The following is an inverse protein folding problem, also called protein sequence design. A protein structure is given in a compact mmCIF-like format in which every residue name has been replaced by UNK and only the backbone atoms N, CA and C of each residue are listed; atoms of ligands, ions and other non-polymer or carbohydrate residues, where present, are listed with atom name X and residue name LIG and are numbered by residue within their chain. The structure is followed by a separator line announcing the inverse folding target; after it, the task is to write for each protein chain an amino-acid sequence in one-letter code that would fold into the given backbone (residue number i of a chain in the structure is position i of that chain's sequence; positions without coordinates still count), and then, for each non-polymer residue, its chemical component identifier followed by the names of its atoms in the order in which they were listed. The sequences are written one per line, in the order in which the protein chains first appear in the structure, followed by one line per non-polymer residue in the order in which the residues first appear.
data_IF_835317273442
#
_entry.id   IF_835317273442
#
_cell.length_a   1.000
_cell.length_b   1.000
_cell.length_c   1.000
_cell.angle_alpha   90.00
_cell.angle_beta   90.00
_cell.angle_gamma   90.00
#
_symmetry.space_group_name_H-M   'P 1'
#
loop_
_entity.id
_entity.type
_entity.pdbx_description
1 polymer ?
#
# COMPACT_ATOMS: atom_id res chain seq x y z
N UNK A 1 36.19 -14.98 -7.63
CA UNK A 1 35.03 -14.01 -8.06
C UNK A 1 33.75 -14.71 -7.83
N UNK A 2 33.34 -14.98 -7.07
CA UNK A 2 31.72 -15.99 -7.50
C UNK A 2 30.90 -14.76 -7.52
N UNK A 3 29.82 -14.89 -8.63
CA UNK A 3 28.52 -13.85 -8.63
C UNK A 3 27.60 -14.65 -7.52
N UNK A 4 27.17 -13.96 -6.82
CA UNK A 4 25.65 -14.45 -5.47
C UNK A 4 25.05 -14.80 -7.07
N UNK A 5 24.41 -15.79 -7.07
CA UNK A 5 23.46 -16.76 -7.02
C UNK A 5 22.12 -15.85 -7.09
N UNK A 6 21.63 -15.40 -8.03
CA UNK A 6 19.87 -14.43 -8.05
C UNK A 6 19.52 -15.98 -7.95
N UNK A 7 18.32 -16.23 -6.68
CA UNK A 7 17.35 -17.05 -7.00
C UNK A 7 16.77 -16.84 -8.12
N UNK A 8 16.42 -18.21 -8.37
CA UNK A 8 15.01 -18.37 -9.59
C UNK A 8 14.06 -17.89 -9.39
N UNK A 9 13.37 -17.26 -10.05
CA UNK A 9 12.32 -16.78 -10.08
C UNK A 9 11.19 -18.09 -10.19
N UNK A 10 10.36 -18.21 -8.86
CA UNK A 10 10.21 -19.71 -8.75
C UNK A 10 8.38 -19.72 -9.83
N UNK A 11 8.55 -20.70 -10.41
CA UNK A 11 7.49 -20.37 -11.92
C UNK A 11 6.31 -20.52 -10.93
N UNK A 12 4.77 -19.74 -11.05
CA UNK A 12 4.17 -19.54 -11.14
C UNK A 12 2.93 -20.70 -11.07
N UNK A 13 2.24 -21.62 -9.60
CA UNK A 13 1.73 -22.74 -9.84
C UNK A 13 0.53 -22.28 -9.43
N UNK A 14 -1.10 -23.19 -9.31
CA UNK A 14 -2.18 -23.00 -8.68
C UNK A 14 -2.96 -21.80 -9.58
N UNK A 15 -3.35 -21.28 -8.77
CA UNK A 15 -4.49 -19.90 -9.23
C UNK A 15 -3.59 -19.13 -9.56
N UNK A 16 -1.75 -18.42 -9.57
CA UNK A 16 -1.04 -17.58 -10.09
C UNK A 16 -0.55 -17.83 -11.31
N UNK A 17 -0.55 -19.58 -12.05
CA UNK A 17 -0.41 -19.61 -12.76
C UNK A 17 -1.63 -19.57 -14.05
N UNK A 18 -2.89 -19.28 -13.31
CA UNK A 18 -4.23 -19.23 -14.72
C UNK A 18 -4.66 -17.50 -15.01
N UNK A 19 -5.49 -17.17 -15.50
CA UNK A 19 -6.09 -16.07 -16.30
C UNK A 19 -7.22 -15.88 -15.44
N UNK A 20 -8.06 -14.58 -15.66
CA UNK A 20 -8.99 -14.35 -14.70
C UNK A 20 -9.91 -15.52 -15.11
N UNK A 21 -10.06 -15.61 -16.45
CA UNK A 21 -11.09 -16.51 -16.44
C UNK A 21 -11.57 -17.44 -16.14
N UNK A 22 -10.05 -18.86 -16.15
CA UNK A 22 -10.34 -19.61 -15.30
C UNK A 22 -9.94 -19.69 -13.80
N UNK A 23 -9.71 -18.23 -13.37
CA UNK A 23 -9.60 -18.71 -11.73
C UNK A 23 -10.64 -17.95 -10.77
N UNK A 24 -11.40 -16.70 -11.24
CA UNK A 24 -12.78 -16.64 -11.34
C UNK A 24 -13.90 -17.53 -11.16
N UNK A 25 -13.75 -18.62 -11.78
CA UNK A 25 -14.16 -19.97 -11.68
C UNK A 25 -14.75 -19.81 -10.73
N UNK A 26 -13.34 -20.21 -9.36
CA UNK A 26 -13.72 -20.24 -7.82
C UNK A 26 -14.44 -19.19 -7.39
N UNK A 27 -15.23 -19.60 -6.64
CA UNK A 27 -16.28 -18.47 -6.01
C UNK A 27 -15.48 -17.48 -5.04
N UNK A 28 -15.04 -18.59 -4.29
CA UNK A 28 -14.01 -18.01 -3.09
C UNK A 28 -13.13 -16.79 -3.42
N UNK A 29 -12.15 -17.35 -4.75
CA UNK A 29 -11.02 -16.62 -5.26
C UNK A 29 -11.55 -15.24 -5.81
N UNK A 30 -12.60 -15.56 -6.77
CA UNK A 30 -13.39 -14.35 -7.24
C UNK A 30 -13.70 -13.95 -6.09
N UNK A 31 -14.77 -13.62 -4.64
CA UNK A 31 -15.16 -13.24 -3.73
C UNK A 31 -13.78 -12.07 -3.22
N UNK A 32 -12.54 -12.94 -3.29
CA UNK A 32 -11.22 -12.56 -2.42
C UNK A 32 -10.75 -11.58 -3.62
N UNK A 33 -10.64 -11.31 -4.43
CA UNK A 33 -9.91 -10.39 -5.83
C UNK A 33 -10.85 -9.17 -5.75
N UNK A 34 -12.38 -9.34 -5.63
CA UNK A 34 -13.23 -8.02 -5.49
C UNK A 34 -13.12 -7.61 -4.15
N UNK A 35 -12.54 -8.45 -3.25
CA UNK A 35 -12.44 -7.14 -1.95
C UNK A 35 -11.19 -6.96 -1.94
N UNK A 36 -9.85 -7.50 -2.80
CA UNK A 36 -9.08 -6.93 -2.87
C UNK A 36 -8.96 -5.62 -3.50
N UNK A 37 -9.32 -5.35 -4.83
CA UNK A 37 -9.59 -4.60 -5.64
C UNK A 37 -10.66 -3.36 -5.12
N UNK A 38 -11.45 -3.89 -3.93
CA UNK A 38 -12.22 -2.54 -3.75
C UNK A 38 -11.41 -1.88 -2.38
N UNK A 39 -10.84 -2.81 -1.76
CA UNK A 39 -10.06 -2.17 -0.88
C UNK A 39 -8.88 -1.28 -1.57
N UNK A 40 -8.02 -1.52 -2.60
CA UNK A 40 -7.18 -0.81 -3.54
C UNK A 40 -8.00 0.11 -3.83
N UNK A 41 -9.21 0.34 -4.70
CA UNK A 41 -9.41 1.49 -5.34
C UNK A 41 -9.78 2.50 -3.85
N UNK A 42 -10.26 2.17 -2.87
CA UNK A 42 -11.08 2.93 -2.06
C UNK A 42 -9.44 3.81 -1.24
N UNK A 43 -8.11 2.66 -1.34
CA UNK A 43 -7.17 3.06 -0.59
C UNK A 43 -6.48 4.44 -1.61
N UNK A 44 -6.82 4.09 -3.07
CA UNK A 44 -5.92 4.85 -3.52
C UNK A 44 -6.83 6.39 -3.85
N UNK A 45 -8.52 6.22 -3.81
CA UNK A 45 -9.48 7.46 -3.86
C UNK A 45 -8.77 8.41 -2.17
N UNK A 46 -8.91 7.63 -1.17
CA UNK A 46 -8.60 8.19 0.11
C UNK A 46 -7.09 8.91 0.04
N UNK A 47 -5.68 7.90 -0.20
CA UNK A 47 -4.48 8.77 -0.60
C UNK A 47 -4.29 10.22 -1.30
N UNK A 48 -5.48 10.25 -2.70
CA UNK A 48 -5.57 11.28 -3.57
C UNK A 48 -5.80 12.46 -2.62
N UNK A 49 -6.64 12.34 -1.88
CA UNK A 49 -7.64 13.23 -1.22
C UNK A 49 -6.78 13.84 -0.55
N UNK A 50 -5.87 13.05 0.52
CA UNK A 50 -5.27 13.37 1.73
C UNK A 50 -3.75 13.88 1.18
N UNK A 51 -3.26 13.38 -0.17
CA UNK A 51 -2.35 14.00 -0.96
C UNK A 51 -2.62 15.62 -1.55
N UNK A 52 -3.80 15.80 -1.81
CA UNK A 52 -4.09 17.05 -2.19
C UNK A 52 -4.22 18.07 -1.43
N UNK A 53 -4.87 17.47 0.12
CA UNK A 53 -4.89 18.18 1.50
C UNK A 53 -3.79 18.42 1.74
N UNK A 54 -2.67 17.53 1.92
CA UNK A 54 -1.33 17.86 2.61
C UNK A 54 -0.51 18.69 1.58
N UNK A 55 -0.79 18.60 0.51
CA UNK A 55 -0.34 19.88 -0.48
C UNK A 55 -0.37 21.07 -0.06
N UNK A 56 -1.52 21.65 0.47
CA UNK A 56 -2.04 23.15 0.93
C UNK A 56 -1.05 23.51 1.78
N UNK A 57 -0.16 22.94 2.78
CA UNK A 57 0.59 23.14 4.25
C UNK A 57 2.01 23.64 2.98
N UNK A 58 2.50 23.01 1.91
CA UNK A 58 3.40 23.06 1.34
C UNK A 58 4.14 24.43 1.18
N UNK A 59 5.43 24.46 1.39
CA UNK A 59 6.20 26.10 2.02
C UNK A 59 6.82 26.59 0.23
N UNK A 60 6.29 26.28 -0.37
CA UNK A 60 6.73 26.50 -1.83
C UNK A 60 5.91 25.95 -2.93
N UNK A 61 5.32 26.50 -4.12
CA UNK A 61 4.79 26.20 -5.61
C UNK A 61 5.23 24.98 -5.90
N UNK A 62 7.10 25.20 -5.76
CA UNK A 62 6.86 23.53 -6.39
C UNK A 62 6.93 22.52 -5.74
N UNK A 63 6.98 22.55 -4.01
CA UNK A 63 6.57 21.49 -3.13
C UNK A 63 5.25 21.27 -3.49
N UNK A 64 4.16 22.33 -3.70
CA UNK A 64 3.23 22.18 -3.68
C UNK A 64 3.00 20.97 -5.21
N UNK A 65 3.60 21.70 -6.18
CA UNK A 65 3.44 21.10 -7.48
C UNK A 65 3.41 19.28 -7.21
N UNK A 66 5.19 19.13 -6.13
CA UNK A 66 4.98 17.28 -6.07
C UNK A 66 4.03 16.56 -5.60
N UNK A 67 3.77 17.57 -4.48
CA UNK A 67 2.80 16.57 -4.19
C UNK A 67 1.33 16.14 -5.04
N UNK A 68 0.66 17.83 -5.42
CA UNK A 68 -0.25 17.60 -6.68
C UNK A 68 -0.42 16.36 -7.58
N UNK A 69 1.30 16.11 -8.02
CA UNK A 69 1.31 14.98 -9.38
C UNK A 69 1.22 13.94 -8.41
N UNK A 70 1.65 13.29 -7.33
CA UNK A 70 1.10 12.44 -6.29
C UNK A 70 0.13 11.77 -6.27
N UNK A 71 -1.10 13.14 -5.53
CA UNK A 71 -2.04 13.01 -6.00
C UNK A 71 -2.73 13.15 -7.19
N UNK A 72 -2.21 13.29 -8.08
CA UNK A 72 -3.04 12.42 -9.37
C UNK A 72 -2.57 11.54 -9.80
N UNK A 73 -1.84 11.00 -9.50
CA UNK A 73 -0.92 9.65 -10.16
C UNK A 73 -2.18 8.48 -9.17
N UNK A 74 -2.58 8.54 -7.40
CA UNK A 74 -3.31 7.83 -6.59
C UNK A 74 -4.61 7.75 -7.10
N UNK A 75 -5.49 9.08 -8.37
CA UNK A 75 -6.61 8.90 -9.08
C UNK A 75 -6.41 8.76 -10.06
N UNK A 76 -5.27 8.40 -10.65
CA UNK A 76 -5.18 7.16 -12.08
C UNK A 76 -5.72 6.08 -11.42
N UNK A 77 -4.96 5.72 -10.34
CA UNK A 77 -4.58 4.23 -9.86
C UNK A 77 -6.40 4.17 -9.79
N UNK A 78 -6.93 4.60 -9.23
CA UNK A 78 -7.99 4.08 -8.69
C UNK A 78 -8.92 4.00 -9.68
N UNK A 79 -8.56 5.26 -10.70
CA UNK A 79 -9.84 4.36 -12.34
C UNK A 79 -9.14 3.44 -13.24
N UNK A 80 -8.32 2.87 -12.73
CA UNK A 80 -7.68 1.41 -13.33
C UNK A 80 -8.27 0.69 -12.03
N UNK A 81 -8.47 0.67 -11.38
CA UNK A 81 -9.19 -0.25 -9.88
C UNK A 81 -10.41 -0.67 -10.62
N UNK A 82 -10.90 0.69 -10.33
CA UNK A 82 -12.52 0.96 -10.26
C UNK A 82 -13.15 0.50 -12.10
N UNK A 83 -12.37 0.65 -13.02
CA UNK A 83 -12.97 0.30 -14.32
C UNK A 83 -12.37 -1.38 -14.62
N UNK A 84 -11.47 -1.90 -13.62
CA UNK A 84 -11.46 -3.47 -13.64
C UNK A 84 -12.62 -3.82 -12.87
N UNK A 85 -12.72 -3.56 -11.87
CA UNK A 85 -13.68 -3.91 -11.11
C UNK A 85 -15.30 -4.44 -12.16
N UNK A 86 -15.62 -2.40 -12.58
CA UNK A 86 -16.80 -2.66 -13.29
C UNK A 86 -16.42 -3.64 -14.79
N UNK A 87 -15.04 -4.33 -15.34
CA UNK A 87 -15.28 -5.04 -16.15
C UNK A 87 -15.18 -6.05 -16.26
N UNK A 88 -15.34 -6.72 -14.28
CA UNK A 88 -15.40 -8.27 -14.26
C UNK A 88 -17.30 -8.41 -13.71
N UNK A 89 -18.07 -7.08 -13.91
CA UNK A 89 -19.76 -6.87 -13.31
C UNK A 89 -19.56 -6.65 -12.18
N UNK A 90 -18.77 -6.14 -11.84
CA UNK A 90 -18.87 -5.83 -10.21
C UNK A 90 -19.33 -4.08 -9.90
N UNK A 91 -20.10 -3.64 -9.32
CA UNK A 91 -20.64 -2.54 -8.73
C UNK A 91 -19.26 -1.58 -7.85
N UNK A 92 -18.21 -0.93 -8.15
CA UNK A 92 -17.24 -0.44 -7.82
C UNK A 92 -17.77 -0.42 -6.31
N UNK A 93 -18.63 0.89 -6.28
CA UNK A 93 -19.07 1.42 -5.13
C UNK A 93 -19.50 0.29 -3.72
N UNK A 94 -19.68 -0.60 -4.07
CA UNK A 94 -20.26 -1.95 -3.92
C UNK A 94 -19.20 -2.59 -2.56
N UNK A 95 -18.15 -2.88 -3.17
CA UNK A 95 -16.95 -3.13 -3.58
C UNK A 95 -15.76 -2.24 -2.44
N UNK A 96 -16.18 -0.93 -2.86
CA UNK A 96 -14.87 -0.26 -1.73
C UNK A 96 -15.70 -0.13 -0.09
N UNK A 97 -17.16 0.55 -0.25
CA UNK A 97 -17.55 0.67 1.30
C UNK A 97 -17.54 -0.41 2.36
N UNK A 98 -16.80 -1.36 1.97
CA UNK A 98 -16.50 -2.46 3.54
C UNK A 98 -15.59 -2.11 4.13
N UNK A 99 -14.47 -1.47 3.49
CA UNK A 99 -12.99 -0.62 3.50
C UNK A 99 -13.18 0.42 4.00
N UNK A 100 -14.07 1.33 3.74
CA UNK A 100 -14.17 2.82 3.99
C UNK A 100 -13.73 3.43 5.38
N UNK A 101 -14.98 2.68 6.56
CA UNK A 101 -14.51 3.00 7.81
C UNK A 101 -12.95 2.65 8.17
N UNK A 102 -11.99 1.48 7.69
CA UNK A 102 -10.67 1.41 8.49
C UNK A 102 -10.05 2.16 7.70
N UNK A 103 -10.09 2.53 6.43
CA UNK A 103 -8.89 3.34 5.70
C UNK A 103 -9.37 4.56 6.12
N UNK A 104 -10.22 5.38 5.96
CA UNK A 104 -10.68 6.75 6.91
C UNK A 104 -10.04 6.63 8.32
N UNK A 105 -10.37 5.21 8.74
CA UNK A 105 -9.93 5.04 10.28
C UNK A 105 -8.22 5.48 10.65
N UNK A 106 -7.04 5.14 9.41
CA UNK A 106 -6.04 4.92 9.66
C UNK A 106 -5.77 6.33 9.21
N UNK A 107 -6.20 7.56 8.33
CA UNK A 107 -5.91 8.28 8.34
C UNK A 107 -6.66 9.69 9.64
N UNK A 108 -7.92 9.32 9.28
CA UNK A 108 -7.94 10.40 10.82
C UNK A 108 -7.02 10.08 11.78
N UNK A 109 -6.41 8.85 11.84
CA UNK A 109 -5.54 8.58 12.80
C UNK A 109 -3.85 9.22 13.04
N UNK A 110 -3.39 8.92 11.46
CA UNK A 110 -2.26 10.35 10.98
C UNK A 110 -2.85 11.04 10.38
N UNK A 111 -3.46 12.17 10.51
CA UNK A 111 -3.73 13.61 10.03
C UNK A 111 -2.24 14.39 10.46
N UNK A 112 -1.59 14.49 9.33
CA UNK A 112 -0.13 15.31 9.76
C UNK A 112 -0.08 16.95 10.24
N UNK A 113 0.19 17.52 11.34
CA UNK A 113 0.17 18.53 11.80
C UNK A 113 1.26 20.12 11.19
N UNK A 114 2.19 19.01 10.03
CA UNK A 114 3.14 20.11 9.20
C UNK A 114 2.95 19.48 8.25
N UNK A 115 4.03 20.36 7.00
CA UNK A 115 4.39 20.06 6.19
C UNK A 115 5.28 18.87 6.29
N UNK A 116 6.20 18.33 7.20
CA UNK A 116 7.47 17.35 6.90
C UNK A 116 6.38 16.08 7.18
N UNK A 117 5.72 16.13 8.31
CA UNK A 117 5.06 15.29 8.75
C UNK A 117 3.88 14.07 7.56
N UNK A 118 3.37 15.28 6.82
CA UNK A 118 2.92 15.28 5.63
C UNK A 118 3.56 14.59 4.48
N UNK A 119 4.78 14.99 4.44
CA UNK A 119 5.78 14.08 3.54
C UNK A 119 6.11 12.74 3.66
N UNK A 120 6.35 13.22 5.19
CA UNK A 120 7.00 11.93 6.17
C UNK A 120 5.71 10.30 5.54
N UNK A 121 4.51 10.81 5.63
CA UNK A 121 3.41 10.07 5.72
C UNK A 121 3.37 9.70 4.13
N UNK A 122 2.99 10.72 3.07
CA UNK A 122 3.18 9.79 1.66
C UNK A 122 4.49 9.12 1.22
N UNK A 123 5.50 9.16 1.96
CA UNK A 123 6.60 8.36 1.73
C UNK A 123 6.45 7.01 2.20
N UNK A 124 5.62 6.95 3.52
CA UNK A 124 5.61 5.79 4.10
C UNK A 124 4.45 5.19 3.57
N UNK A 125 3.36 5.61 3.45
CA UNK A 125 2.34 5.39 2.96
C UNK A 125 2.48 4.43 1.56
N UNK A 126 2.90 5.43 0.76
CA UNK A 126 3.28 4.46 -0.62
C UNK A 126 4.23 3.42 -0.77
N UNK A 127 5.32 3.14 0.37
CA UNK A 127 6.03 2.48 0.56
C UNK A 127 5.22 1.21 1.11
N UNK A 128 4.57 1.10 2.44
CA UNK A 128 3.67 0.20 2.82
C UNK A 128 2.78 -0.30 1.45
N UNK A 129 2.30 0.81 1.26
CA UNK A 129 1.26 0.07 0.06
C UNK A 129 1.59 -0.90 -1.31
N UNK A 130 2.88 0.03 -1.28
CA UNK A 130 4.21 -0.90 -2.33
C UNK A 130 4.13 -2.41 -2.02
N UNK A 131 4.84 -2.78 -0.75
CA UNK A 131 5.36 -3.81 -0.18
C UNK A 131 3.76 -4.64 -0.18
N UNK A 132 2.88 -3.88 0.34
CA UNK A 132 1.72 -4.79 0.41
C UNK A 132 0.96 -5.22 -0.81
N UNK A 133 1.17 -4.68 -2.46
CA UNK A 133 0.94 -5.08 -3.27
C UNK A 133 1.94 -6.00 -4.38
N UNK A 134 3.47 -6.11 -3.91
CA UNK A 134 4.09 -7.24 -4.44
C UNK A 134 3.83 -8.48 -3.62
N UNK A 135 3.61 -8.37 -2.09
CA UNK A 135 3.20 -9.53 -1.67
C UNK A 135 1.52 -10.38 -2.25
N UNK A 136 0.37 -9.12 -2.39
CA UNK A 136 -0.39 -10.25 -2.65
C UNK A 136 0.12 -10.79 -4.21
N UNK A 137 0.60 -9.85 -5.48
CA UNK A 137 0.44 -10.01 -6.73
C UNK A 137 1.18 -11.40 -6.81
N UNK A 138 1.81 -12.10 -5.81
CA UNK A 138 2.63 -13.44 -6.38
C UNK A 138 1.73 -14.65 -6.04
N UNK A 139 0.49 -14.05 -5.30
CA UNK A 139 -0.38 -15.35 -5.53
C UNK A 139 -1.91 -15.05 -6.38
N UNK A 140 -2.02 -13.98 -6.97
CA UNK A 140 -2.70 -13.66 -8.03
C UNK A 140 -2.85 -14.47 -9.22
N UNK A 141 -3.70 -14.89 -10.05
CA UNK A 141 -3.94 -14.52 -11.51
C UNK A 141 -3.43 -13.79 -12.11
N UNK A 142 -2.71 -14.31 -13.49
CA UNK A 142 -2.16 -13.44 -14.10
C UNK A 142 -2.33 -11.73 -14.40
N UNK A 143 -3.86 -11.57 -14.96
CA UNK A 143 -4.94 -10.46 -15.61
C UNK A 143 -5.04 -9.97 -14.09
N UNK A 144 -4.82 -10.13 -12.83
CA UNK A 144 -5.19 -9.59 -11.54
C UNK A 144 -3.77 -8.66 -11.35
N UNK A 145 -2.53 -10.10 -11.43
CA UNK A 145 -1.37 -9.42 -10.78
C UNK A 145 -0.73 -8.23 -11.85
N UNK A 146 -1.08 -7.99 -13.14
CA UNK A 146 -0.43 -7.52 -14.10
C UNK A 146 -1.39 -6.10 -13.86
N UNK A 147 -2.51 -6.01 -13.73
CA UNK A 147 -3.15 -4.89 -12.75
C UNK A 147 -2.22 -4.07 -11.54
N UNK A 148 -2.19 -4.84 -10.45
CA UNK A 148 -1.60 -4.20 -9.20
C UNK A 148 -0.11 -3.81 -9.72
N UNK A 149 0.64 -4.59 -10.18
CA UNK A 149 2.09 -4.15 -10.78
C UNK A 149 1.89 -3.12 -11.51
N UNK A 150 0.99 -2.98 -12.35
CA UNK A 150 1.10 -1.59 -13.26
C UNK A 150 0.74 -0.50 -12.12
N UNK A 151 -0.60 -0.75 -11.41
CA UNK A 151 -0.48 0.34 -10.45
C UNK A 151 0.67 0.56 -9.53
N UNK A 152 1.73 -0.41 -9.19
CA UNK A 152 2.93 -0.04 -8.20
C UNK A 152 4.13 1.14 -9.22
N UNK A 153 4.00 0.83 -10.60
CA UNK A 153 4.70 1.36 -11.23
C UNK A 153 5.20 2.63 -11.18
N UNK A 154 3.98 3.63 -10.85
CA UNK A 154 4.10 5.14 -11.31
C UNK A 154 5.04 5.65 -9.73
N UNK A 155 5.38 4.95 -8.89
CA UNK A 155 6.04 6.40 -7.62
C UNK A 155 7.40 6.27 -7.86
N UNK A 156 7.55 7.53 -8.47
CA UNK A 156 8.57 8.20 -8.25
C UNK A 156 9.17 9.29 -7.81
N UNK A 157 8.21 8.90 -6.46
CA UNK A 157 8.15 10.22 -5.44
C UNK A 157 9.08 10.48 -4.45
N UNK A 158 9.50 8.93 -3.74
CA UNK A 158 10.73 8.74 -2.82
C UNK A 158 11.37 9.78 -2.43
N UNK A 159 12.24 9.82 -3.76
CA UNK A 159 13.46 10.77 -3.50
C UNK A 159 13.05 12.48 -3.14
N UNK A 160 12.15 12.74 -3.86
CA UNK A 160 11.58 14.14 -3.44
C UNK A 160 11.43 13.91 -2.10
N UNK A 161 10.23 13.02 -1.29
CA UNK A 161 10.22 13.21 -0.06
C UNK A 161 11.65 13.13 1.16
N UNK A 162 12.25 12.06 0.86
CA UNK A 162 13.65 11.76 1.32
C UNK A 162 14.45 13.15 1.20
N UNK A 163 14.78 13.48 0.17
CA UNK A 163 15.96 14.59 -0.02
C UNK A 163 15.20 15.83 0.66
N UNK A 164 14.19 16.50 0.41
CA UNK A 164 13.28 17.85 1.52
C UNK A 164 13.56 17.03 3.54
N UNK A 165 13.12 16.12 3.58
CA UNK A 165 12.97 15.31 5.02
C UNK A 165 14.87 15.65 5.35
N UNK A 166 15.51 15.15 4.48
CA UNK A 166 16.78 14.88 5.25
C UNK A 166 17.65 16.51 5.04
N UNK A 167 17.37 17.40 4.35
CA UNK A 167 17.80 18.86 4.47
C UNK A 167 17.24 19.27 5.56
N UNK A 168 15.75 19.46 5.73
CA UNK A 168 14.76 19.77 6.79
C UNK A 168 15.65 19.14 8.38
N UNK A 169 16.08 18.38 8.72
CA UNK A 169 16.68 17.67 9.82
C UNK A 169 18.29 18.12 9.74
N UNK A 170 18.74 17.97 8.26
CA UNK A 170 20.04 18.99 8.28
C UNK A 170 20.15 20.58 9.10
N UNK A 171 19.29 21.42 8.94
CA UNK A 171 18.52 22.75 9.16
C UNK A 171 18.60 22.64 10.82
N UNK A 172 17.27 21.68 11.01
CA UNK A 172 17.05 21.56 12.19
C UNK A 172 16.67 20.20 12.78
N UNK A 173 18.24 19.46 13.51
CA UNK A 173 18.30 18.28 14.31
C UNK A 173 17.15 17.41 14.77
N UNK A 174 16.77 18.27 15.88
CA UNK A 174 15.39 18.39 16.40
C UNK A 174 14.40 17.54 15.70
N UNK A 175 14.07 18.14 14.55
CA UNK A 175 13.09 17.34 13.75
C UNK A 175 13.08 15.69 13.89
N UNK A 176 14.47 15.35 13.81
CA UNK A 176 14.65 14.01 13.38
C UNK A 176 14.21 13.25 14.87
N UNK A 177 13.69 13.52 15.92
CA UNK A 177 13.46 12.58 16.66
C UNK A 177 11.82 12.64 16.86
N UNK A 178 11.58 13.53 16.27
CA UNK A 178 10.07 14.07 16.59
C UNK A 178 9.20 13.21 15.06
N UNK A 179 9.91 13.44 13.79
CA UNK A 179 9.59 12.74 12.65
C UNK A 179 9.84 10.64 12.87
N UNK A 180 10.55 10.05 13.18
CA UNK A 180 10.54 9.05 13.58
C UNK A 180 9.64 9.00 14.35
N UNK A 181 9.27 9.45 15.61
CA UNK A 181 7.80 9.06 16.45
C UNK A 181 6.55 8.64 15.31
N UNK A 182 6.31 9.82 14.59
CA UNK A 182 5.27 9.96 13.53
C UNK A 182 5.48 9.05 12.83
N UNK A 183 6.70 8.65 12.35
CA UNK A 183 7.06 6.94 11.02
C UNK A 183 6.21 5.97 11.75
N UNK A 184 6.82 6.13 13.47
CA UNK A 184 6.32 4.92 14.55
C UNK A 184 4.73 4.46 14.60
N UNK A 185 4.12 5.68 14.56
CA UNK A 185 2.77 5.82 14.78
C UNK A 185 1.95 5.68 13.42
N UNK A 186 2.50 6.08 12.17
CA UNK A 186 2.41 5.50 10.90
C UNK A 186 2.06 4.19 10.67
N UNK A 187 3.01 3.50 10.87
CA UNK A 187 3.20 1.81 11.12
C UNK A 187 2.17 1.61 11.69
N UNK A 188 2.38 1.69 13.19
CA UNK A 188 1.29 1.37 14.21
C UNK A 188 -0.44 1.28 13.34
N UNK A 189 -0.94 2.37 13.38
CA UNK A 189 -2.13 2.61 12.79
C UNK A 189 -2.31 1.63 11.56
N UNK A 190 -1.18 1.57 10.94
CA UNK A 190 -1.67 0.65 9.09
C UNK A 190 -1.73 -0.53 9.85
N UNK A 191 -0.90 -0.85 10.82
CA UNK A 191 -0.95 -2.30 11.42
C UNK A 191 -2.22 -3.15 12.04
N UNK A 192 -2.44 -1.74 12.37
CA UNK A 192 -3.93 -1.66 13.54
C UNK A 192 -5.51 -1.95 12.45
N UNK A 193 -5.36 -0.97 11.37
CA UNK A 193 -6.15 -1.27 10.34
C UNK A 193 -6.08 -2.41 9.73
N UNK A 194 -5.10 -3.05 9.50
CA UNK A 194 -5.33 -3.97 8.14
C UNK A 194 -5.67 -4.90 9.33
N UNK A 195 -5.09 -5.20 10.47
CA UNK A 195 -5.67 -6.40 11.42
C UNK A 195 -7.32 -6.54 11.78
N UNK A 196 -7.46 -5.25 12.14
CA UNK A 196 -8.81 -5.02 11.52
C UNK A 196 -9.86 -5.58 10.18
N UNK A 197 -9.77 -4.92 9.06
CA UNK A 197 -9.69 -6.06 7.81
C UNK A 197 -9.94 -7.15 7.56
N UNK A 198 -8.44 -7.96 7.98
CA UNK A 198 -8.11 -9.01 8.14
C UNK A 198 -9.27 -9.84 8.86
N UNK A 199 -9.81 -9.27 10.23
CA UNK A 199 -10.43 -10.23 11.37
C UNK A 199 -12.10 -10.03 10.46
N UNK A 200 -12.78 -8.63 9.80
CA UNK A 200 -13.78 -8.67 9.25
C UNK A 200 -13.99 -9.54 8.03
N UNK A 201 -13.12 -9.67 7.32
CA UNK A 201 -12.62 -10.18 5.84
C UNK A 201 -12.23 -11.53 5.54
N UNK A 202 -13.14 -12.85 5.91
CA UNK A 202 -12.72 -14.29 5.42
C UNK A 202 -12.06 -14.65 4.43
N UNK A 203 -12.64 -14.07 3.35
CA UNK A 203 -12.21 -14.08 1.81
C UNK A 203 -10.89 -13.75 1.56
N UNK A 204 -10.32 -12.07 1.94
CA UNK A 204 -9.59 -11.78 1.63
C UNK A 204 -8.35 -12.37 2.43
N UNK A 205 -8.53 -12.65 3.75
CA UNK A 205 -7.76 -13.34 4.50
C UNK A 205 -6.99 -14.41 3.98
N UNK A 206 -7.78 -15.36 3.57
CA UNK A 206 -7.94 -16.61 2.78
C UNK A 206 -6.73 -16.62 1.56
N UNK A 207 -7.36 -15.85 0.90
CA UNK A 207 -6.32 -15.45 -0.26
C UNK A 207 -4.90 -14.98 0.04
N UNK A 208 -4.94 -14.20 0.93
CA UNK A 208 -3.25 -13.73 1.93
C UNK A 208 -2.57 -15.00 2.38
N UNK A 209 -3.50 -16.37 2.98
CA UNK A 209 -2.89 -17.31 3.06
C UNK A 209 -2.28 -18.45 2.29
N UNK A 210 -2.85 -18.13 1.22
CA UNK A 210 -2.58 -19.07 -0.08
C UNK A 210 -3.52 -20.39 -0.33
N UNK A 211 -4.55 -20.47 0.03
CA UNK A 211 -5.67 -21.48 -0.02
C UNK A 211 -6.14 -21.82 1.30
N UNK A 212 -7.49 -22.78 0.84
CA UNK A 212 -7.90 -23.58 2.18
C UNK A 212 -7.17 -24.76 2.59
N UNK A 213 -5.99 -24.64 2.18
CA UNK A 213 -5.18 -26.08 2.80
C UNK A 213 -5.16 -25.82 4.73
N UNK A 214 -5.90 -26.13 5.69
CA UNK A 214 -5.32 -26.32 7.42
C UNK A 214 -5.55 -24.55 7.55
N UNK A 215 -6.72 -23.87 7.43
CA UNK A 215 -7.19 -23.14 7.87
C UNK A 215 -6.61 -21.39 8.33
N UNK A 216 -7.27 -20.72 8.94
CA UNK A 216 -7.14 -19.14 8.82
C UNK A 216 -5.21 -19.26 9.56
N UNK A 217 -4.27 -18.94 8.35
CA UNK A 217 -2.78 -18.86 9.08
C UNK A 217 -2.25 -17.69 9.09
N UNK A 218 -2.83 -16.87 10.59
CA UNK A 218 -2.22 -15.72 11.39
C UNK A 218 -0.99 -15.63 10.82
N UNK A 219 -0.04 -16.88 11.13
CA UNK A 219 1.29 -16.94 11.27
C UNK A 219 1.80 -16.62 9.68
N UNK A 220 0.93 -16.46 8.49
CA UNK A 220 1.38 -15.91 7.24
C UNK A 220 1.36 -14.79 7.26
N UNK A 221 0.18 -14.56 7.69
CA UNK A 221 -0.34 -12.73 7.91
C UNK A 221 0.80 -12.53 8.23
N UNK A 222 1.02 -12.41 9.89
CA UNK A 222 2.32 -12.04 10.89
C UNK A 222 3.53 -11.77 9.68
N UNK A 223 3.83 -12.79 9.19
CA UNK A 223 4.94 -13.07 8.39
C UNK A 223 5.11 -12.41 7.36
N UNK A 224 4.59 -11.73 6.66
CA UNK A 224 4.11 -10.59 5.96
C UNK A 224 3.70 -9.21 6.22
N UNK A 225 3.36 -8.82 7.53
CA UNK A 225 3.17 -7.57 7.97
C UNK A 225 4.78 -7.68 8.90
N UNK A 226 6.20 -8.86 9.38
CA UNK A 226 7.07 -8.73 9.52
C UNK A 226 8.06 -8.33 8.58
N UNK A 227 8.04 -8.68 7.12
CA UNK A 227 8.44 -8.58 6.00
C UNK A 227 8.32 -6.91 5.46
N UNK A 228 7.05 -6.47 6.42
CA UNK A 228 6.73 -4.63 5.56
C UNK A 228 7.34 -3.80 6.54
N UNK A 229 7.50 -4.47 7.84
CA UNK A 229 7.84 -4.06 8.78
C UNK A 229 9.59 -3.71 8.94
N UNK A 230 9.97 -4.84 8.57
CA UNK A 230 11.89 -4.78 7.81
C UNK A 230 12.27 -4.17 6.95
N UNK A 231 11.37 -3.68 6.35
CA UNK A 231 11.30 -2.97 4.30
C UNK A 231 11.32 -1.50 5.13
N UNK A 232 10.22 -1.18 6.09
CA UNK A 232 10.22 0.34 6.43
C UNK A 232 11.25 0.07 7.51
N UNK A 233 11.79 -0.59 8.36
CA UNK A 233 12.69 -0.23 8.96
C UNK A 233 14.32 0.31 8.60
N UNK A 234 14.47 -0.29 7.00
CA UNK A 234 15.04 0.19 5.95
C UNK A 234 15.18 1.78 5.41
N UNK A 235 13.63 2.05 5.31
CA UNK A 235 13.32 3.44 4.85
C UNK A 235 13.65 4.27 5.74
N UNK A 236 13.56 3.67 7.32
CA UNK A 236 13.97 4.68 8.04
C UNK A 236 14.95 5.40 8.16
N UNK A 237 15.68 4.44 7.94
CA UNK A 237 17.31 4.72 7.63
C UNK A 237 17.85 5.80 6.74
N UNK A 238 16.63 5.30 5.44
CA UNK A 238 16.94 6.38 4.39
C UNK A 238 16.51 7.91 4.21
N UNK A 239 15.62 8.33 5.65
CA UNK A 239 15.10 9.11 5.43
C UNK A 239 16.10 10.33 6.97
N UNK A 240 17.07 9.11 7.91
CA UNK A 240 17.37 9.77 8.62
C UNK A 240 16.78 9.70 10.07
N UNK A 241 16.07 8.63 9.95
CA UNK A 241 15.36 8.74 11.10
C UNK A 241 15.07 7.39 11.67
N UNK A 242 16.53 6.57 11.41
CA UNK A 242 16.83 5.32 12.03
C UNK A 242 17.54 5.85 13.30
N UNK A 243 16.27 4.89 14.05
CA UNK A 243 16.66 5.20 15.82
C UNK A 243 17.56 3.90 15.78
#
# INVERSE_FOLDING_TARGET
METPDTPAAETPTGIAAQNWETAAAEPQYRAAVVDLLGALAYGELAAFERLAEDAKLAPTVADKAELAKMASAEFHHFEKLRDRLTAIDVEPTEAMDPFAAALDGFHRQTAPSDWLEGLVKAYVGDAIASDFYREVAVRLDSDTRDLVLEVLDDTGHAEFAVGKVRAAIEDDPRLGGRLALWARRLMGEALSQAQRVVAERDALSTMLVGGLADGFDLAEVGRMFSRITEAHTKRMAALGLAS
#
